data_IF_853488315995
#
_entry.id   IF_853488315995
#
_cell.length_a   1.000
_cell.length_b   1.000
_cell.length_c   1.000
_cell.angle_alpha   90.00
_cell.angle_beta   90.00
_cell.angle_gamma   90.00
#
_symmetry.space_group_name_H-M   'P 1'
#
loop_
_entity.id
_entity.type
_entity.pdbx_description
1 polymer ?
#
# COMPACT_ATOMS: atom_id res chain seq x y z
N UNK A 1 5.22 2.36 9.36
CA UNK A 1 4.90 2.29 10.18
C UNK A 1 4.13 3.82 10.46
N UNK A 2 4.37 4.91 10.46
CA UNK A 2 3.20 5.98 10.49
C UNK A 2 2.24 6.18 9.78
N UNK A 3 1.93 5.71 8.86
CA UNK A 3 0.92 5.35 8.03
C UNK A 3 0.28 3.94 8.64
N UNK A 4 0.19 2.86 8.78
CA UNK A 4 -0.42 2.32 9.59
C UNK A 4 -0.54 2.38 10.92
N UNK A 5 -0.06 3.79 12.33
CA UNK A 5 -0.23 3.89 13.11
C UNK A 5 -1.34 4.85 12.89
N UNK A 6 -1.38 5.55 11.26
CA UNK A 6 -2.51 6.48 11.10
C UNK A 6 -3.89 5.55 10.81
N UNK A 7 -3.34 4.57 10.13
CA UNK A 7 -4.69 3.96 9.87
C UNK A 7 -5.66 3.15 11.10
N UNK A 8 -4.40 2.88 12.09
CA UNK A 8 -5.44 2.11 12.93
C UNK A 8 -5.83 3.30 14.24
N UNK A 9 -4.92 4.20 14.50
CA UNK A 9 -5.67 5.16 15.44
C UNK A 9 -6.03 6.33 14.94
N UNK A 10 -6.31 6.80 13.96
CA UNK A 10 -6.68 8.21 13.39
C UNK A 10 -7.97 7.64 12.17
N UNK A 11 -8.31 6.48 11.63
CA UNK A 11 -9.29 6.24 10.16
C UNK A 11 -9.87 4.98 10.91
N UNK A 12 -9.82 4.58 12.48
CA UNK A 12 -10.52 3.37 13.18
C UNK A 12 -10.15 2.08 12.21
N UNK A 13 -9.57 1.99 11.44
CA UNK A 13 -9.07 0.77 10.47
C UNK A 13 -8.75 -0.74 11.35
N UNK A 14 -9.40 -0.81 12.65
CA UNK A 14 -8.68 -2.26 13.41
C UNK A 14 -10.48 -2.32 14.03
N UNK A 15 -10.51 -3.91 14.19
CA UNK A 15 -11.91 -4.34 14.75
C UNK A 15 -11.43 -3.97 16.28
N UNK A 16 -10.90 -4.44 16.66
CA UNK A 16 -10.46 -4.57 18.19
C UNK A 16 -10.66 -3.14 19.07
N UNK A 17 -10.50 -2.22 17.92
CA UNK A 17 -10.41 -0.84 18.66
C UNK A 17 -11.55 0.13 18.12
N UNK A 18 -12.76 -0.52 17.23
CA UNK A 18 -13.50 -0.06 17.08
C UNK A 18 -13.55 1.06 16.29
N UNK A 19 -14.71 1.93 15.74
CA UNK A 19 -14.42 2.91 14.83
C UNK A 19 -14.20 3.89 15.76
N UNK A 20 -13.36 4.20 16.67
CA UNK A 20 -13.06 5.20 17.27
C UNK A 20 -11.66 6.02 16.36
N UNK A 21 -11.87 6.84 16.34
CA UNK A 21 -10.78 8.19 16.01
C UNK A 21 -10.50 8.73 17.70
N UNK A 22 -9.05 8.29 17.53
CA UNK A 22 -8.34 9.23 18.64
C UNK A 22 -6.66 10.16 17.97
N UNK A 23 -7.89 11.32 17.21
CA UNK A 23 -7.44 12.23 16.82
C UNK A 23 -7.22 13.24 17.74
N UNK A 24 -6.54 14.21 17.89
CA UNK A 24 -6.85 15.43 18.35
C UNK A 24 -6.67 16.75 17.81
N UNK A 25 -7.02 17.35 17.61
CA UNK A 25 -6.94 18.69 16.66
C UNK A 25 -6.17 19.81 17.26
N UNK A 26 -5.71 19.33 18.58
CA UNK A 26 -5.19 20.02 19.52
C UNK A 26 -3.50 19.92 19.97
N UNK A 27 -3.32 19.19 18.98
CA UNK A 27 -1.63 19.04 18.76
C UNK A 27 -0.50 20.07 19.23
N UNK A 28 -0.70 21.21 19.07
CA UNK A 28 0.35 22.37 19.89
C UNK A 28 0.50 22.07 21.78
N UNK A 29 -0.49 21.67 22.27
CA UNK A 29 0.26 21.41 23.31
C UNK A 29 -0.22 19.77 23.83
N UNK A 30 -0.04 18.84 23.43
CA UNK A 30 -0.56 17.39 23.76
C UNK A 30 0.71 16.36 24.39
N UNK A 31 1.46 17.19 25.43
CA UNK A 31 1.97 16.10 26.04
C UNK A 31 1.31 14.63 26.55
N UNK A 32 -0.15 14.69 26.96
CA UNK A 32 -0.54 13.54 26.73
C UNK A 32 -1.28 13.01 25.73
N UNK A 33 -1.08 11.34 25.25
CA UNK A 33 -1.82 11.07 24.69
C UNK A 33 -3.80 11.09 25.14
N UNK A 34 -4.43 11.09 23.64
CA UNK A 34 -5.68 11.03 24.35
C UNK A 34 -6.68 9.82 24.73
N UNK A 35 -5.95 8.66 25.00
CA UNK A 35 -6.23 7.34 25.31
C UNK A 35 -5.24 7.10 26.34
N UNK A 36 -6.17 5.73 27.21
CA UNK A 36 -5.25 5.06 28.38
C UNK A 36 -4.11 4.47 27.89
N UNK A 37 -3.03 3.79 28.49
CA UNK A 37 -1.47 3.06 28.62
C UNK A 37 -2.52 1.89 28.06
N UNK A 38 -3.56 1.09 28.08
CA UNK A 38 -3.97 0.26 27.76
C UNK A 38 -4.38 0.20 26.55
N UNK A 39 -5.03 1.13 25.71
CA UNK A 39 -5.31 1.48 24.66
C UNK A 39 -4.01 1.80 23.99
N UNK A 40 -3.20 2.43 24.63
CA UNK A 40 -1.97 2.61 23.71
C UNK A 40 -1.12 0.95 23.56
N UNK A 41 -1.28 0.13 24.58
CA UNK A 41 -0.79 -1.57 24.21
C UNK A 41 -1.57 -2.06 23.43
N UNK A 42 -2.74 -1.64 23.15
CA UNK A 42 -3.88 -2.14 21.79
C UNK A 42 -3.61 -1.70 20.64
N UNK A 43 -3.07 -0.13 20.64
CA UNK A 43 -2.67 0.09 19.03
C UNK A 43 -1.87 -0.31 18.71
N UNK A 44 -0.47 -0.60 19.63
CA UNK A 44 0.61 -0.94 19.18
C UNK A 44 0.85 -2.50 18.93
N UNK A 45 0.13 -3.01 19.52
CA UNK A 45 -0.19 -4.42 19.21
C UNK A 45 -0.73 -4.76 17.50
N UNK A 46 -2.02 -3.95 17.25
CA UNK A 46 -2.38 -3.81 16.03
C UNK A 46 -1.46 -3.44 14.74
N UNK A 47 -0.88 -2.18 15.06
CA UNK A 47 0.19 -1.88 14.33
C UNK A 47 1.09 -2.77 13.93
N UNK A 48 1.69 -3.58 14.67
CA UNK A 48 2.61 -4.52 14.71
C UNK A 48 2.28 -5.94 14.02
N UNK A 49 0.67 -6.36 13.83
CA UNK A 49 0.26 -7.18 13.57
C UNK A 49 -0.11 -6.93 12.05
N UNK A 50 -0.22 -6.00 11.41
CA UNK A 50 -0.94 -5.03 10.45
C UNK A 50 0.68 -5.16 9.65
N UNK A 51 1.54 -4.62 9.88
CA UNK A 51 3.21 -4.58 9.08
C UNK A 51 3.99 -6.16 9.12
N UNK A 52 3.12 -6.58 10.34
CA UNK A 52 4.06 -8.25 9.87
C UNK A 52 3.08 -9.03 8.79
N UNK A 53 1.84 -9.02 8.51
CA UNK A 53 1.04 -9.81 7.96
C UNK A 53 1.36 -9.13 6.52
N UNK A 54 1.31 -7.52 6.26
CA UNK A 54 1.96 -6.95 5.07
C UNK A 54 3.34 -7.42 4.86
N UNK A 55 4.14 -7.31 5.32
CA UNK A 55 5.71 -7.90 5.15
C UNK A 55 5.63 -9.50 4.58
N UNK A 56 5.33 -10.22 5.49
CA UNK A 56 5.15 -11.90 5.01
C UNK A 56 4.28 -11.60 3.28
N UNK A 57 3.05 -11.03 2.92
CA UNK A 57 2.61 -10.76 2.31
C UNK A 57 3.76 -10.44 0.64
N UNK A 58 4.47 -9.20 1.06
CA UNK A 58 5.93 -9.08 0.33
C UNK A 58 6.92 -10.19 -0.09
N UNK A 59 7.11 -10.52 1.24
CA UNK A 59 7.94 -11.66 0.59
C UNK A 59 7.56 -12.73 -0.28
N UNK A 60 6.47 -13.16 -0.12
CA UNK A 60 5.59 -13.92 -0.89
C UNK A 60 5.41 -13.76 -2.17
N UNK A 61 4.96 -12.51 -2.88
CA UNK A 61 5.33 -11.65 -4.18
C UNK A 61 6.61 -12.18 -4.55
N UNK A 62 7.88 -11.33 -3.99
CA UNK A 62 8.49 -11.71 -4.05
C UNK A 62 9.45 -13.02 -4.80
N UNK A 63 9.29 -14.15 -3.61
CA UNK A 63 9.15 -15.47 -4.06
C UNK A 63 8.67 -16.23 -5.18
N UNK A 64 7.08 -15.63 -5.61
CA UNK A 64 6.21 -16.31 -6.60
C UNK A 64 7.07 -15.70 -8.14
N UNK A 65 7.59 -14.37 -7.89
CA UNK A 65 7.85 -13.47 -8.72
C UNK A 65 9.54 -13.46 -9.22
N UNK A 66 10.43 -14.73 -8.34
CA UNK A 66 11.98 -14.57 -8.01
C UNK A 66 12.31 -14.41 -9.55
N UNK A 67 12.09 -15.27 -10.39
CA UNK A 67 12.49 -15.23 -11.60
C UNK A 67 12.97 -14.24 -12.39
N UNK A 68 11.11 -13.51 -13.01
CA UNK A 68 10.88 -12.32 -13.29
C UNK A 68 11.52 -10.86 -12.48
N UNK A 69 11.50 -11.06 -11.16
CA UNK A 69 12.58 -10.36 -10.42
C UNK A 69 14.01 -9.99 -10.72
N UNK A 70 14.72 -10.81 -10.81
CA UNK A 70 16.08 -11.63 -11.43
C UNK A 70 16.11 -11.35 -12.90
N UNK A 71 15.17 -11.13 -13.76
CA UNK A 71 15.62 -10.61 -15.18
C UNK A 71 15.20 -9.17 -15.21
N UNK A 72 14.16 -8.60 -14.22
CA UNK A 72 14.42 -7.15 -14.15
C UNK A 72 15.47 -6.61 -14.08
N UNK A 73 15.75 -7.17 -12.62
CA UNK A 73 17.34 -6.59 -12.44
C UNK A 73 18.29 -6.52 -13.45
N UNK A 74 18.60 -8.10 -14.41
CA UNK A 74 19.37 -7.80 -15.24
C UNK A 74 19.17 -6.94 -16.27
N UNK A 75 18.18 -6.63 -16.72
CA UNK A 75 18.10 -5.41 -17.87
C UNK A 75 18.31 -4.15 -17.45
N UNK A 76 17.68 -3.94 -15.93
CA UNK A 76 18.33 -2.33 -15.81
C UNK A 76 19.71 -2.65 -15.69
N UNK A 77 20.23 -3.49 -15.10
CA UNK A 77 21.94 -3.34 -15.20
C UNK A 77 22.49 -3.23 -16.77
N UNK A 78 21.92 -3.68 -17.59
CA UNK A 78 22.15 -3.67 -19.46
C UNK A 78 21.69 -2.01 -19.80
N UNK A 79 20.66 -2.00 -19.68
CA UNK A 79 20.13 -0.56 -20.00
C UNK A 79 20.29 0.94 -19.32
N UNK A 80 20.03 0.50 -17.95
CA UNK A 80 19.84 1.56 -16.98
C UNK A 80 18.45 1.98 -17.52
N UNK A 81 17.17 1.76 -17.87
CA UNK A 81 15.98 2.26 -17.98
C UNK A 81 15.35 1.29 -18.29
N UNK A 82 13.96 0.98 -18.02
CA UNK A 82 13.05 -0.08 -17.94
C UNK A 82 11.84 0.97 -18.45
N UNK A 83 11.10 0.33 -19.83
CA UNK A 83 9.42 0.75 -19.73
C UNK A 83 8.49 -0.23 -19.40
N UNK A 84 6.94 0.54 -19.60
CA UNK A 84 5.97 -0.70 -19.18
C UNK A 84 5.81 -2.14 -19.98
N UNK A 85 6.76 -1.75 -20.87
CA UNK A 85 6.34 -3.13 -22.16
C UNK A 85 7.34 -4.12 -21.49
N UNK A 86 8.81 -3.91 -20.97
CA UNK A 86 9.49 -4.89 -20.25
C UNK A 86 8.90 -5.32 -19.51
N UNK A 87 8.27 -4.63 -18.30
CA UNK A 87 7.54 -5.10 -17.17
C UNK A 87 6.53 -6.31 -17.50
N UNK A 88 5.86 -5.77 -18.95
CA UNK A 88 4.16 -6.38 -19.15
C UNK A 88 4.94 -7.80 -19.76
N UNK A 89 6.25 -7.64 -20.40
CA UNK A 89 6.72 -9.25 -20.88
C UNK A 89 7.28 -10.05 -19.96
N UNK A 90 8.11 -9.18 -18.63
CA UNK A 90 8.44 -10.33 -17.69
C UNK A 90 7.39 -10.42 -16.52
N UNK A 91 6.13 -10.01 -16.35
CA UNK A 91 5.08 -10.35 -15.48
C UNK A 91 3.67 -10.78 -15.94
N UNK A 92 3.78 -10.42 -17.15
CA UNK A 92 2.16 -10.38 -18.14
C UNK A 92 1.80 -9.34 -18.15
N UNK A 93 0.53 -8.91 -17.90
CA UNK A 93 -0.49 -7.43 -18.50
C UNK A 93 -0.87 -7.60 -16.93
N UNK A 94 -1.52 -6.59 -16.93
CA UNK A 94 -1.63 -5.72 -15.35
C UNK A 94 -3.23 -6.69 -15.47
N UNK A 95 -3.74 -7.33 -14.57
CA UNK A 95 -4.86 -7.84 -14.08
C UNK A 95 -6.40 -6.83 -14.19
N UNK A 96 -5.83 -5.34 -14.07
CA UNK A 96 -6.95 -4.03 -14.02
C UNK A 96 -6.61 -3.08 -15.52
N UNK A 97 -7.22 -2.54 -15.61
CA UNK A 97 -7.05 -1.17 -16.65
C UNK A 97 -6.13 -0.17 -15.66
N UNK A 98 -5.28 0.54 -16.42
CA UNK A 98 -4.75 1.86 -15.74
C UNK A 98 -5.59 2.74 -15.85
N UNK A 99 -6.01 3.86 -15.12
CA UNK A 99 -6.56 5.04 -14.86
C UNK A 99 -6.28 5.97 -16.78
N UNK A 100 -5.18 5.91 -17.08
CA UNK A 100 -5.41 6.46 -18.03
C UNK A 100 -5.79 5.42 -19.30
N UNK A 101 -5.40 4.19 -19.11
CA UNK A 101 -6.32 3.21 -20.72
C UNK A 101 -8.16 3.48 -20.43
N UNK A 102 -8.36 3.84 -18.97
CA UNK A 102 -9.80 3.86 -19.06
C UNK A 102 -9.91 4.98 -19.60
N UNK A 103 -9.51 6.35 -19.54
CA UNK A 103 -9.60 7.97 -19.92
C UNK A 103 -9.78 7.47 -21.69
N UNK A 104 -8.53 7.03 -22.40
CA UNK A 104 -8.77 6.45 -23.63
C UNK A 104 -9.78 5.73 -24.41
N UNK A 105 -10.02 4.58 -23.41
CA UNK A 105 -11.08 3.73 -24.05
C UNK A 105 -12.74 4.70 -23.88
N UNK A 106 -12.63 5.66 -22.57
CA UNK A 106 -13.89 6.10 -22.36
C UNK A 106 -14.36 7.71 -24.09
N UNK A 107 -12.67 8.24 -23.93
CA UNK A 107 -12.43 9.07 -25.34
C UNK A 107 -13.04 8.36 -26.72
N UNK A 108 -12.57 7.25 -27.15
CA UNK A 108 -12.63 6.51 -27.90
C UNK A 108 -13.86 6.02 -28.42
N UNK A 109 -15.28 6.09 -27.12
CA UNK A 109 -16.24 5.51 -27.23
C UNK A 109 -17.13 6.79 -27.73
N UNK A 110 -17.14 8.06 -27.45
CA UNK A 110 -17.92 8.89 -27.36
C UNK A 110 -17.63 9.82 -28.68
N UNK A 111 -16.20 9.29 -29.13
CA UNK A 111 -16.18 9.93 -30.92
C UNK A 111 -16.52 8.95 -32.30
N UNK A 112 -17.54 7.92 -31.72
CA UNK A 112 -18.08 7.00 -32.47
C UNK A 112 -20.01 6.84 -32.65
N UNK A 113 -20.09 7.96 -31.53
CA UNK A 113 -21.83 8.24 -31.49
C UNK A 113 -21.49 9.58 -32.14
#
# INVERSE_FOLDING_TARGET
>A
TKQAYGMIAYAGMSDKLANLCYYSSRDEYAFQKPYSDKTAELIDSEVKAMIAEQYERGKQILMEHKEGHHELAQLLLEREVIFAEDVERIFGKRPWASRSEEILDSSNKQEQE
#
